data_IF_655726320756
#
_entry.id   IF_655726320756
#
_cell.length_a   1.000
_cell.length_b   1.000
_cell.length_c   1.000
_cell.angle_alpha   90.00
_cell.angle_beta   90.00
_cell.angle_gamma   90.00
#
_symmetry.space_group_name_H-M   'P 1'
#
loop_
_entity.id
_entity.type
_entity.pdbx_description
1 polymer ?
#
# COMPACT_ATOMS: atom_id res chain seq x y z
N UNK A 1 14.80 1.45 11.17
CA UNK A 1 15.10 0.17 10.57
C UNK A 1 15.53 -0.12 9.37
N UNK A 2 16.04 -1.33 8.63
CA UNK A 2 16.89 -1.23 7.16
C UNK A 2 16.20 -2.39 7.34
N UNK A 3 15.70 -3.48 7.89
CA UNK A 3 14.59 -4.60 7.37
C UNK A 3 13.26 -4.56 7.82
N UNK A 4 12.48 -5.27 6.82
CA UNK A 4 11.38 -5.77 6.98
C UNK A 4 10.48 -7.21 6.76
N UNK A 5 10.46 -7.58 7.93
CA UNK A 5 9.48 -9.25 8.05
C UNK A 5 8.68 -9.52 7.46
N UNK A 6 8.62 -9.66 6.23
CA UNK A 6 7.02 -9.53 5.49
C UNK A 6 6.99 -11.61 5.11
N UNK A 7 6.65 -12.47 6.28
CA UNK A 7 5.92 -13.59 5.90
C UNK A 7 6.91 -14.28 5.34
N UNK A 8 7.40 -15.07 4.59
CA UNK A 8 8.35 -15.60 3.68
C UNK A 8 9.80 -14.80 3.72
N UNK A 9 9.49 -14.06 4.11
CA UNK A 9 10.56 -12.66 3.39
C UNK A 9 11.26 -11.95 3.89
N UNK A 10 12.21 -11.33 4.30
CA UNK A 10 12.92 -9.92 4.95
C UNK A 10 13.87 -9.17 3.71
N UNK A 11 12.37 -8.43 3.66
CA UNK A 11 13.17 -7.13 2.98
C UNK A 11 13.82 -6.32 3.62
N UNK A 12 15.05 -5.91 2.83
CA UNK A 12 15.89 -4.71 2.94
C UNK A 12 15.40 -3.39 2.45
N UNK A 13 15.09 -2.41 3.35
CA UNK A 13 14.58 -1.09 3.15
C UNK A 13 16.20 -0.38 3.19
N UNK A 14 17.12 -0.40 2.91
CA UNK A 14 18.23 0.29 3.04
C UNK A 14 18.45 1.03 1.40
N UNK A 15 17.62 0.18 0.58
CA UNK A 15 17.09 1.01 -0.32
C UNK A 15 15.74 1.16 -0.23
N UNK A 16 15.20 2.39 -1.12
CA UNK A 16 13.64 2.05 -1.48
C UNK A 16 13.12 0.78 -2.63
N UNK A 17 12.22 0.45 -2.16
CA UNK A 17 11.28 -0.71 -2.65
C UNK A 17 10.08 -0.57 -3.23
N UNK A 18 9.89 -0.99 -4.43
CA UNK A 18 8.37 -0.45 -5.41
C UNK A 18 7.82 -1.73 -5.06
N UNK A 19 6.25 -1.30 -4.28
CA UNK A 19 5.20 -2.10 -4.22
C UNK A 19 4.25 -1.96 -5.21
N UNK A 20 4.58 -3.04 -6.53
CA UNK A 20 3.55 -2.76 -7.41
C UNK A 20 1.85 -3.36 -7.29
N UNK A 21 0.90 -2.24 -7.73
CA UNK A 21 -0.66 -2.46 -7.63
C UNK A 21 -1.26 -3.56 -8.64
N UNK A 22 -1.53 -4.97 -8.07
CA UNK A 22 -2.07 -5.36 -9.04
C UNK A 22 -3.86 -5.85 -9.12
N UNK A 23 -4.39 -5.03 -9.85
CA UNK A 23 -5.93 -4.97 -9.29
C UNK A 23 -6.51 -6.39 -9.85
N UNK A 24 -7.71 -6.23 -8.83
CA UNK A 24 -8.01 -7.79 -9.15
C UNK A 24 -9.58 -7.43 -8.88
N UNK A 25 -10.02 -6.44 -9.51
CA UNK A 25 -11.24 -5.63 -10.02
C UNK A 25 -12.28 -6.46 -11.03
N UNK A 26 -13.51 -5.77 -11.16
CA UNK A 26 -14.39 -6.18 -12.50
C UNK A 26 -13.60 -5.84 -13.92
N UNK A 27 -13.08 -4.90 -14.27
CA UNK A 27 -11.96 -4.71 -15.24
C UNK A 27 -11.25 -5.30 -15.60
N UNK A 28 -10.78 -6.06 -14.78
CA UNK A 28 -9.77 -7.13 -15.02
C UNK A 28 -10.45 -8.26 -15.16
N UNK A 29 -11.52 -8.67 -14.59
CA UNK A 29 -12.30 -10.08 -15.08
C UNK A 29 -13.37 -9.92 -16.51
N UNK A 30 -13.24 -9.08 -17.17
CA UNK A 30 -14.18 -9.59 -18.07
C UNK A 30 -13.95 -10.38 -19.09
N UNK A 31 -15.17 -11.48 -19.29
CA UNK A 31 -15.10 -12.43 -20.41
C UNK A 31 -14.97 -14.10 -20.28
N UNK A 32 -14.00 -14.42 -19.10
CA UNK A 32 -14.06 -15.61 -19.56
C UNK A 32 -14.04 -16.38 -18.64
N UNK A 33 -14.67 -16.09 -17.13
CA UNK A 33 -14.68 -16.74 -16.14
C UNK A 33 -13.40 -17.21 -14.95
N UNK A 34 -12.97 -17.54 -14.31
CA UNK A 34 -11.91 -16.96 -13.28
C UNK A 34 -10.68 -17.49 -13.63
N UNK A 35 -10.52 -18.66 -14.54
CA UNK A 35 -9.56 -19.23 -15.29
C UNK A 35 -8.89 -18.31 -16.59
N UNK A 36 -9.61 -17.17 -16.87
CA UNK A 36 -8.78 -16.31 -18.04
C UNK A 36 -8.48 -15.09 -16.81
N UNK A 37 -8.88 -14.57 -15.73
CA UNK A 37 -8.82 -13.75 -15.41
C UNK A 37 -7.65 -13.92 -14.28
N UNK A 38 -7.37 -15.02 -13.66
CA UNK A 38 -5.83 -15.46 -13.31
C UNK A 38 -4.49 -15.34 -14.41
N UNK A 39 -5.15 -16.04 -15.85
CA UNK A 39 -3.95 -15.89 -16.50
C UNK A 39 -3.66 -13.88 -16.91
N UNK A 40 -5.00 -13.52 -16.68
CA UNK A 40 -4.55 -11.93 -16.47
C UNK A 40 -3.83 -11.66 -15.71
N UNK A 41 -3.84 -11.51 -14.30
CA UNK A 41 -3.52 -11.51 -13.12
C UNK A 41 -1.56 -12.11 -13.45
N UNK A 42 -1.64 -12.80 -13.87
CA UNK A 42 -0.16 -13.45 -13.52
C UNK A 42 0.45 -13.03 -14.66
N UNK A 43 0.05 -12.45 -16.12
CA UNK A 43 0.89 -11.65 -16.97
C UNK A 43 1.09 -10.30 -16.43
N UNK A 44 0.33 -9.59 -15.31
CA UNK A 44 0.50 -8.31 -14.70
C UNK A 44 1.60 -8.66 -13.66
N UNK A 45 1.64 -9.86 -12.76
CA UNK A 45 2.52 -9.51 -12.14
C UNK A 45 3.83 -9.87 -12.37
N UNK A 46 4.14 -10.86 -13.49
CA UNK A 46 5.64 -11.25 -14.27
C UNK A 46 5.82 -9.59 -14.97
N UNK A 47 5.07 -9.19 -15.58
CA UNK A 47 5.51 -8.11 -16.10
C UNK A 47 6.10 -6.70 -14.88
N UNK A 48 5.73 -6.85 -13.77
CA UNK A 48 6.09 -6.09 -13.15
C UNK A 48 7.00 -6.43 -12.00
N UNK A 49 7.29 -7.67 -12.14
CA UNK A 49 8.72 -8.08 -12.17
C UNK A 49 9.67 -7.61 -12.80
N UNK A 50 9.48 -8.34 -14.19
CA UNK A 50 10.89 -8.35 -15.19
C UNK A 50 10.42 -6.45 -15.31
N UNK A 51 9.86 -4.88 -15.09
CA UNK A 51 10.04 -4.35 -15.07
C UNK A 51 10.57 -3.74 -13.09
N UNK A 52 10.63 -4.10 -12.36
CA UNK A 52 11.79 -4.34 -11.30
C UNK A 52 10.61 -4.40 -9.81
N UNK A 53 9.47 -4.25 -10.17
CA UNK A 53 8.75 -4.54 -8.37
C UNK A 53 9.51 -5.50 -7.72
N UNK A 54 9.94 -5.18 -5.82
CA UNK A 54 10.07 -5.84 -5.41
C UNK A 54 9.33 -6.38 -4.69
N UNK A 55 8.04 -6.10 -4.58
CA UNK A 55 6.68 -6.68 -4.08
C UNK A 55 5.03 -6.11 -4.62
N UNK A 56 4.19 -7.27 -4.94
CA UNK A 56 3.14 -7.02 -5.13
C UNK A 56 2.00 -7.06 -4.14
N UNK A 57 1.09 -6.01 -4.57
CA UNK A 57 -0.19 -5.41 -3.91
C UNK A 57 -1.36 -5.91 -4.28
N UNK A 58 -2.08 -6.59 -3.95
CA UNK A 58 -3.20 -7.06 -4.51
C UNK A 58 -4.07 -6.74 -4.09
N UNK A 59 -5.55 -6.18 -4.62
CA UNK A 59 -6.33 -5.08 -4.78
C UNK A 59 -7.90 -5.56 -5.63
N UNK A 60 -8.50 -6.46 -4.26
CA UNK A 60 -9.47 -6.90 -4.76
C UNK A 60 -10.81 -5.83 -4.57
N UNK A 61 -10.76 -5.23 -3.82
CA UNK A 61 -11.43 -4.43 -3.20
C UNK A 61 -11.19 -2.18 -3.57
N UNK A 62 -11.96 -1.95 -4.57
CA UNK A 62 -11.54 -0.45 -5.46
C UNK A 62 -12.17 0.57 -3.53
N UNK A 63 -11.14 1.39 -3.05
CA UNK A 63 -11.47 2.21 -1.84
C UNK A 63 -11.46 3.47 -2.27
N UNK A 64 -11.56 3.96 -4.34
CA UNK A 64 -12.08 4.88 -4.23
C UNK A 64 -13.37 5.45 -3.77
N UNK A 65 -13.44 6.90 -3.62
CA UNK A 65 -14.42 8.07 -3.17
C UNK A 65 -15.98 7.32 -4.16
N UNK A 66 -16.38 6.79 -3.12
CA UNK A 66 -18.14 5.88 -4.03
C UNK A 66 -17.39 5.18 -4.89
N UNK A 67 -16.63 3.91 -4.24
CA UNK A 67 -16.97 2.85 -5.21
C UNK A 67 -17.99 2.13 -3.75
N UNK A 68 -18.36 0.90 -4.74
CA UNK A 68 -19.54 0.11 -4.19
C UNK A 68 -18.66 -1.11 -3.90
N UNK A 69 -18.63 -1.74 -2.17
CA UNK A 69 -18.43 -2.93 -1.59
C UNK A 69 -18.58 -3.59 -1.99
N UNK A 70 -17.04 -4.74 -2.14
CA UNK A 70 -17.21 -6.25 -2.77
C UNK A 70 -18.02 -7.02 -2.03
N UNK A 71 -18.95 -7.89 -1.66
CA UNK A 71 -19.06 -9.27 -0.64
C UNK A 71 -18.24 -9.53 -0.35
N UNK A 72 -18.22 -9.75 0.82
CA UNK A 72 -16.63 -10.51 1.73
C UNK A 72 -16.30 -11.62 0.91
N UNK A 73 -16.98 -12.96 0.27
CA UNK A 73 -17.02 -13.88 -0.15
C UNK A 73 -16.61 -13.82 -1.12
N UNK A 74 -16.41 -12.93 -2.36
CA UNK A 74 -16.58 -12.80 -3.61
C UNK A 74 -15.18 -12.09 -3.41
N UNK A 75 -14.68 -11.26 -2.86
CA UNK A 75 -13.46 -10.67 -2.13
C UNK A 75 -12.53 -11.71 -1.79
N UNK A 76 -12.71 -12.44 -0.97
CA UNK A 76 -11.88 -13.63 -0.39
C UNK A 76 -11.58 -14.46 -1.76
N UNK A 77 -12.34 -15.40 -2.48
CA UNK A 77 -12.42 -15.97 -3.49
C UNK A 77 -11.63 -15.54 -4.70
N UNK A 78 -11.44 -13.98 -4.97
CA UNK A 78 -10.42 -13.35 -6.01
C UNK A 78 -9.36 -13.58 -4.94
N UNK A 79 -9.31 -12.96 -4.24
CA UNK A 79 -8.17 -12.52 -3.10
C UNK A 79 -7.19 -14.64 -2.94
N UNK A 80 -7.84 -15.48 -2.26
CA UNK A 80 -7.15 -16.53 -2.44
C UNK A 80 -6.69 -17.42 -3.75
N UNK A 81 -7.35 -17.07 -5.17
CA UNK A 81 -7.28 -17.49 -6.09
C UNK A 81 -5.82 -17.11 -6.47
N UNK A 82 -5.84 -15.72 -6.58
CA UNK A 82 -4.88 -14.67 -7.12
C UNK A 82 -3.08 -15.20 -6.26
N UNK A 83 -3.34 -15.23 -5.06
CA UNK A 83 -2.43 -15.85 -3.66
C UNK A 83 -2.18 -17.14 -4.23
N UNK A 84 -2.84 -17.93 -4.61
CA UNK A 84 -2.36 -19.45 -4.36
C UNK A 84 -1.22 -19.56 -6.03
N UNK A 85 -2.17 -18.79 -7.21
CA UNK A 85 -1.52 -18.15 -8.47
C UNK A 85 0.03 -17.68 -8.48
N UNK A 86 0.33 -16.61 -7.77
CA UNK A 86 1.25 -15.72 -7.56
C UNK A 86 2.45 -16.42 -7.08
N UNK A 87 2.03 -17.22 -6.05
CA UNK A 87 2.81 -17.31 -4.68
C UNK A 87 4.10 -18.38 -5.20
N UNK A 88 4.03 -18.91 -6.58
CA UNK A 88 4.76 -19.89 -6.86
C UNK A 88 6.07 -18.95 -7.57
N UNK A 89 6.05 -17.68 -7.32
CA UNK A 89 6.72 -17.10 -8.15
C UNK A 89 8.25 -16.06 -7.17
N UNK A 90 7.80 -16.58 -6.30
CA UNK A 90 9.11 -16.06 -5.18
C UNK A 90 8.87 -14.68 -4.97
N UNK A 91 8.35 -13.98 -5.28
CA UNK A 91 7.96 -12.79 -4.68
C UNK A 91 7.03 -12.12 -3.13
N UNK A 92 7.69 -11.12 -2.52
CA UNK A 92 6.38 -11.13 -1.71
C UNK A 92 4.77 -10.79 -2.32
N UNK A 93 3.78 -11.22 -1.56
CA UNK A 93 2.55 -10.94 -2.27
C UNK A 93 1.83 -10.12 -0.50
N UNK A 94 1.24 -9.36 -0.94
CA UNK A 94 0.80 -8.25 0.08
C UNK A 94 -0.71 -8.39 -0.34
N UNK A 95 -1.59 -8.05 0.43
CA UNK A 95 -3.01 -7.96 0.22
C UNK A 95 -3.69 -6.86 0.59
N UNK A 96 -4.24 -5.87 0.04
CA UNK A 96 -4.92 -4.96 0.02
C UNK A 96 -6.57 -5.12 0.64
N UNK A 97 -6.98 -4.94 2.02
CA UNK A 97 -8.02 -5.22 2.82
C UNK A 97 -8.05 -5.28 3.87
N UNK A 98 -9.32 -5.14 4.34
CA UNK A 98 -9.77 -3.77 5.99
C UNK A 98 -10.66 -5.25 6.50
N UNK A 99 -11.32 -6.63 5.38
CA UNK A 99 -11.69 -7.32 6.10
C UNK A 99 -11.10 -8.76 6.59
N UNK A 100 -11.54 -8.65 8.26
CA UNK A 100 -10.38 -9.98 8.83
C UNK A 100 -10.59 -11.61 8.26
N UNK A 101 -11.74 -11.54 7.50
CA UNK A 101 -12.31 -13.28 7.14
C UNK A 101 -11.27 -13.17 5.55
N UNK A 102 -11.05 -11.71 4.99
CA UNK A 102 -10.25 -11.92 3.61
C UNK A 102 -8.40 -12.33 4.21
N UNK A 103 -8.31 -11.70 5.47
CA UNK A 103 -7.21 -11.49 5.87
C UNK A 103 -6.91 -13.17 6.42
N UNK A 104 -7.00 -13.63 6.77
CA UNK A 104 -7.52 -15.03 7.41
C UNK A 104 -7.04 -16.13 6.41
N UNK A 105 -8.09 -15.58 5.04
CA UNK A 105 -7.87 -16.57 3.90
C UNK A 105 -6.95 -16.63 3.12
N UNK A 106 -5.94 -14.98 2.95
CA UNK A 106 -5.40 -14.51 2.26
C UNK A 106 -3.86 -15.18 2.81
N UNK A 107 -3.72 -15.03 4.18
CA UNK A 107 -2.52 -15.77 4.82
C UNK A 107 -2.88 -16.98 4.74
N UNK A 108 -3.50 -18.17 5.06
CA UNK A 108 -3.96 -19.06 4.86
C UNK A 108 -3.58 -19.54 3.46
N UNK A 109 -3.96 -19.06 2.22
CA UNK A 109 -2.86 -19.21 0.82
C UNK A 109 -1.92 -19.00 0.67
N UNK A 110 -0.86 -18.50 2.00
CA UNK A 110 0.22 -17.97 1.40
C UNK A 110 0.66 -16.24 1.90
N UNK A 111 -0.08 -15.08 1.75
CA UNK A 111 0.22 -13.79 1.55
C UNK A 111 1.13 -13.69 2.73
N UNK A 112 2.28 -12.81 1.95
CA UNK A 112 3.37 -12.62 3.15
C UNK A 112 2.90 -11.43 4.04
N UNK A 113 1.89 -10.33 3.19
CA UNK A 113 2.37 -9.03 3.90
C UNK A 113 0.24 -8.92 3.77
N UNK A 114 -0.47 -8.01 5.12
CA UNK A 114 -1.12 -7.39 4.81
C UNK A 114 -1.11 -5.74 5.15
N UNK A 115 -2.15 -5.30 4.04
CA UNK A 115 -2.43 -3.72 4.00
C UNK A 115 -3.84 -3.42 4.07
N UNK A 116 -3.41 -2.61 5.23
CA UNK A 116 -5.10 -2.58 5.66
C UNK A 116 -5.20 -0.86 6.05
N UNK A 117 -5.78 -0.12 5.24
CA UNK A 117 -6.73 1.19 4.94
C UNK A 117 -7.18 1.75 5.74
N UNK A 118 -7.43 0.16 7.23
CA UNK A 118 -8.13 0.54 8.48
C UNK A 118 -7.45 0.29 9.65
N UNK A 119 -6.08 0.40 9.61
CA UNK A 119 -4.96 -0.12 10.39
C UNK A 119 -5.36 -0.98 11.26
N UNK A 120 -5.93 -2.09 10.77
CA UNK A 120 -6.16 -3.25 11.61
C UNK A 120 -7.44 -3.10 12.81
N UNK A 121 -7.90 -1.98 12.71
CA UNK A 121 -9.39 -1.38 13.63
C UNK A 121 -10.59 -2.47 13.63
N UNK A 122 -10.45 -3.36 12.54
CA UNK A 122 -12.23 -3.81 12.26
C UNK A 122 -11.85 -5.07 13.55
N UNK A 123 -13.47 -5.12 14.17
CA UNK A 123 -13.15 -6.45 15.02
C UNK A 123 -12.63 -7.42 14.74
N UNK A 124 -11.77 -8.36 15.08
CA UNK A 124 -11.05 -9.32 14.94
C UNK A 124 -9.48 -9.41 13.86
N UNK A 125 -9.74 -7.91 13.05
CA UNK A 125 -8.55 -7.77 12.39
C UNK A 125 -7.14 -8.06 13.37
N UNK A 126 -6.91 -7.05 14.36
CA UNK A 126 -5.33 -7.04 14.92
C UNK A 126 -5.45 -8.68 15.35
N UNK A 127 -6.65 -9.67 15.67
CA UNK A 127 -5.96 -11.11 16.30
C UNK A 127 -6.07 -11.75 15.44
N UNK A 128 -6.21 -11.70 13.90
CA UNK A 128 -6.23 -12.58 13.05
C UNK A 128 -4.37 -12.16 12.52
N UNK A 129 -3.91 -11.24 12.85
CA UNK A 129 -2.61 -11.07 11.72
C UNK A 129 -1.51 -11.22 13.51
N UNK A 130 -1.74 -11.17 14.25
CA UNK A 130 -0.70 -11.04 15.65
C UNK A 130 -0.66 -12.30 15.65
N UNK A 131 -1.04 -13.16 15.66
CA UNK A 131 -0.23 -14.95 15.81
C UNK A 131 0.53 -15.30 14.61
N UNK A 132 0.24 -14.10 13.48
CA UNK A 132 1.24 -14.35 12.33
C UNK A 132 2.59 -14.04 11.74
N UNK A 133 3.43 -14.84 10.78
CA UNK A 133 4.49 -13.80 10.54
C UNK A 133 4.55 -12.67 9.70
N UNK A 134 3.66 -12.37 9.06
CA UNK A 134 3.32 -11.25 8.03
C UNK A 134 3.17 -10.25 7.99
N UNK A 135 4.38 -9.37 6.95
CA UNK A 135 3.99 -7.72 7.21
C UNK A 135 2.39 -7.19 7.50
N UNK A 136 2.95 -5.79 8.01
CA UNK A 136 1.35 -5.12 8.15
C UNK A 136 2.13 -3.75 7.41
N UNK A 137 0.94 -3.61 6.45
CA UNK A 137 1.12 -2.10 6.62
C UNK A 137 -0.31 -1.49 7.07
N UNK A 138 -0.14 -0.51 8.31
CA UNK A 138 -1.19 0.05 9.07
C UNK A 138 -1.21 1.61 8.68
N UNK A 139 -2.35 1.56 7.57
CA UNK A 139 -2.77 3.01 7.15
C UNK A 139 -3.49 3.94 7.97
N UNK A 140 -2.98 5.40 7.98
CA UNK A 140 -4.18 6.32 8.53
C UNK A 140 -5.18 6.96 7.07
N UNK A 141 -6.82 6.72 8.32
CA UNK A 141 -7.57 7.43 7.39
C UNK A 141 -8.74 8.20 8.42
N UNK A 142 -9.06 9.07 8.11
CA UNK A 142 -10.20 10.00 8.20
C UNK A 142 -11.60 10.04 7.88
N UNK A 143 -12.53 9.69 9.04
CA UNK A 143 -13.82 8.59 8.26
C UNK A 143 -13.53 7.13 7.36
N UNK A 144 -14.70 7.36 6.85
CA UNK A 144 -14.59 5.91 5.78
C UNK A 144 -14.53 6.02 4.44
N UNK A 145 -13.95 5.32 3.21
CA UNK A 145 -13.61 5.07 1.58
C UNK A 145 -14.93 5.78 1.17
N UNK A 146 -15.72 5.52 1.49
CA UNK A 146 -17.25 6.26 1.03
C UNK A 146 -16.96 7.91 1.68
N UNK A 147 -17.24 8.07 2.25
CA UNK A 147 -17.52 9.44 3.04
C UNK A 147 -16.14 10.72 3.51
N UNK A 148 -15.00 9.64 3.26
CA UNK A 148 -13.70 10.15 3.93
C UNK A 148 -13.25 11.56 2.80
N UNK A 149 -14.14 12.32 1.92
CA UNK A 149 -13.69 13.49 1.41
C UNK A 149 -14.42 14.45 1.70
N UNK A 150 -15.61 13.59 2.48
CA UNK A 150 -16.74 15.17 2.92
C UNK A 150 -15.89 15.65 4.23
N UNK A 151 -15.77 17.11 3.46
CA UNK A 151 -14.84 17.82 3.98
C UNK A 151 -14.33 17.47 5.65
N UNK A 152 -12.68 17.28 4.82
CA UNK A 152 -11.51 16.44 6.18
C UNK A 152 -11.36 17.55 6.73
N UNK A 153 -10.97 17.22 8.13
CA UNK A 153 -10.78 18.40 8.79
C UNK A 153 -9.67 18.01 10.18
N UNK A 154 -8.19 18.93 10.12
CA UNK A 154 -7.24 18.56 10.81
C UNK A 154 -6.86 19.70 11.39
N UNK A 155 -6.46 20.33 12.55
CA UNK A 155 -6.06 21.41 13.35
C UNK A 155 -4.39 21.12 12.55
N UNK A 156 -3.71 20.26 12.71
CA UNK A 156 -2.67 19.83 11.66
C UNK A 156 -2.12 18.44 12.16
N UNK A 157 -2.62 18.45 10.12
CA UNK A 157 -2.45 17.10 9.57
C UNK A 157 -1.70 16.28 9.64
N UNK A 158 0.03 16.86 9.81
CA UNK A 158 1.00 16.39 10.41
C UNK A 158 1.05 15.32 11.94
N UNK A 159 0.87 16.13 13.05
CA UNK A 159 0.56 16.00 13.79
C UNK A 159 -0.10 15.13 14.32
N UNK A 160 -1.58 15.33 14.05
CA UNK A 160 -2.69 14.44 14.23
C UNK A 160 -2.37 12.99 13.38
N UNK A 161 -1.93 12.83 12.06
CA UNK A 161 -1.61 11.63 11.43
C UNK A 161 -0.37 10.98 12.28
N UNK A 162 0.61 11.52 12.64
CA UNK A 162 1.43 10.76 13.41
C UNK A 162 1.11 10.05 14.80
N UNK A 163 0.25 11.19 15.29
CA UNK A 163 -0.15 10.77 16.58
C UNK A 163 -1.22 9.41 16.52
N UNK A 164 -1.99 9.36 15.50
CA UNK A 164 -3.05 8.29 15.08
C UNK A 164 -1.95 6.70 14.87
N UNK A 165 -1.32 7.05 14.12
CA UNK A 165 -0.02 5.99 13.28
C UNK A 165 0.85 5.43 15.12
N UNK A 166 1.37 6.86 15.85
CA UNK A 166 2.25 6.10 17.20
C UNK A 166 1.03 5.45 17.81
N UNK A 167 -0.37 5.80 18.10
CA UNK A 167 -1.62 4.86 18.95
C UNK A 167 -1.46 3.81 18.35
N UNK A 168 -1.79 3.95 16.94
CA UNK A 168 -1.65 2.43 16.39
C UNK A 168 -0.86 1.32 16.99
N UNK A 169 0.41 2.00 16.75
CA UNK A 169 1.49 1.19 16.79
C UNK A 169 1.81 0.45 18.52
N UNK A 170 1.15 1.43 19.20
CA UNK A 170 1.29 1.19 20.64
C UNK A 170 0.00 0.10 21.00
N UNK A 171 -0.59 0.17 20.02
CA UNK A 171 -1.93 -1.16 19.92
C UNK A 171 -1.56 -2.49 19.71
N UNK A 172 -0.23 -2.55 18.46
CA UNK A 172 0.22 -3.45 17.89
C UNK A 172 1.17 -4.42 18.45
N UNK A 173 1.99 -3.20 19.39
CA UNK A 173 2.88 -3.98 20.04
C UNK A 173 2.09 -4.63 21.90
N UNK A 174 1.11 -4.26 22.55
CA UNK A 174 0.28 -4.82 23.31
C UNK A 174 -0.58 -6.24 22.85
N UNK A 175 -0.69 -6.33 21.52
CA UNK A 175 -0.99 -7.09 20.83
C UNK A 175 0.19 -8.56 20.58
N UNK A 176 1.30 -8.16 21.00
CA UNK A 176 2.70 -9.17 20.89
C UNK A 176 3.26 -9.20 19.26
N UNK A 177 2.62 -8.16 18.66
CA UNK A 177 2.95 -8.05 17.01
C UNK A 177 4.70 -7.46 17.21
N UNK A 178 5.47 -8.33 16.89
CA UNK A 178 7.02 -7.63 16.30
C UNK A 178 7.49 -6.53 15.12
N UNK A 179 8.06 -5.79 15.88
CA UNK A 179 7.49 -4.39 15.32
C UNK A 179 7.97 -4.33 14.09
N UNK A 180 9.70 -5.34 13.51
CA UNK A 180 10.45 -5.28 12.29
C UNK A 180 9.02 -5.57 11.71
N UNK A 181 8.34 -6.27 11.67
CA UNK A 181 6.81 -6.66 10.62
C UNK A 181 5.82 -5.22 10.64
N UNK A 182 6.58 -4.04 10.82
CA UNK A 182 4.81 -3.10 10.69
C UNK A 182 6.21 -2.26 9.66
N UNK A 183 5.45 -1.30 8.50
CA UNK A 183 5.31 -0.52 7.61
C UNK A 183 4.29 0.38 7.94
N UNK A 184 4.03 2.03 7.98
CA UNK A 184 3.30 3.24 8.65
C UNK A 184 2.85 3.40 6.66
N UNK A 185 2.16 3.85 6.22
CA UNK A 185 1.46 4.81 5.58
C UNK A 185 0.62 5.92 5.69
N UNK A 186 0.98 6.74 5.70
CA UNK A 186 0.33 8.33 6.15
C UNK A 186 -1.00 8.20 5.70
N UNK A 187 -1.45 7.62 4.49
CA UNK A 187 -2.42 7.62 3.80
C UNK A 187 -2.85 8.76 3.45
N UNK A 188 -1.85 9.34 1.94
CA UNK A 188 -2.35 10.14 1.22
C UNK A 188 -4.09 9.91 0.53
N UNK A 189 -4.83 10.73 0.34
CA UNK A 189 -6.21 10.84 -0.58
C UNK A 189 -6.84 10.52 0.07
N UNK A 190 -6.66 9.46 1.42
CA UNK A 190 -7.78 9.57 2.52
C UNK A 190 -8.23 10.11 3.73
N UNK A 191 -9.44 10.61 3.58
CA UNK A 191 -9.85 11.78 4.56
C UNK A 191 -8.84 13.36 4.57
N UNK A 192 -8.51 13.60 3.80
CA UNK A 192 -7.53 14.54 3.27
C UNK A 192 -7.71 15.44 2.33
N UNK A 193 -7.87 16.71 2.35
CA UNK A 193 -7.95 17.53 1.23
C UNK A 193 -6.52 17.57 0.32
N UNK A 194 -6.38 18.48 -0.59
CA UNK A 194 -5.00 18.98 -1.65
C UNK A 194 -3.69 19.62 -0.50
N UNK A 195 -4.29 20.63 0.37
CA UNK A 195 -3.43 21.37 1.14
C UNK A 195 -2.66 20.33 2.50
N UNK A 196 -3.53 19.00 2.70
CA UNK A 196 -3.44 18.02 4.09
C UNK A 196 -2.27 17.16 3.22
N UNK A 197 -2.59 16.84 2.12
CA UNK A 197 -1.59 15.69 1.42
C UNK A 197 -0.28 16.68 1.45
N UNK A 198 -0.35 17.63 0.57
CA UNK A 198 1.02 18.39 0.11
C UNK A 198 2.01 18.55 1.82
N UNK A 199 1.27 19.31 2.63
CA UNK A 199 2.02 19.11 3.60
C UNK A 199 2.38 17.88 4.39
N UNK A 200 1.48 17.17 4.32
CA UNK A 200 2.25 15.56 4.95
C UNK A 200 3.19 15.01 3.59
N UNK A 201 3.38 15.43 2.45
CA UNK A 201 4.22 15.10 1.54
C UNK A 201 5.79 15.97 1.96
N UNK A 202 5.42 17.10 2.28
CA UNK A 202 6.75 17.66 2.84
C UNK A 202 7.23 17.40 4.06
N UNK A 203 6.30 16.86 5.14
CA UNK A 203 6.81 16.47 6.07
C UNK A 203 6.90 14.87 6.05
N UNK A 204 7.27 14.29 5.41
CA UNK A 204 6.63 12.62 5.14
C UNK A 204 7.93 12.18 6.21
N UNK A 205 8.45 12.55 6.64
CA UNK A 205 9.65 11.92 7.47
C UNK A 205 9.33 12.27 9.26
N UNK A 206 8.13 12.80 9.38
CA UNK A 206 7.42 12.65 10.47
C UNK A 206 6.73 11.48 11.11
N UNK A 207 6.33 10.59 9.96
CA UNK A 207 5.27 9.53 9.72
C UNK A 207 6.22 8.28 10.48
N UNK A 208 7.75 8.54 10.34
CA UNK A 208 8.48 7.46 10.74
C UNK A 208 8.60 7.34 12.21
N UNK A 209 7.41 7.15 12.70
CA UNK A 209 6.74 7.29 14.08
C UNK A 209 8.07 6.09 14.84
N UNK A 210 8.60 6.28 16.11
CA UNK A 210 9.62 5.57 16.55
C UNK A 210 10.63 4.69 15.66
N UNK A 211 11.04 5.36 13.90
CA UNK A 211 12.67 5.13 13.04
C UNK A 211 11.57 3.83 12.36
N UNK A 212 10.24 3.29 12.31
CA UNK A 212 9.56 2.80 11.53
C UNK A 212 9.53 3.18 9.95
N UNK A 213 9.76 2.08 9.07
CA UNK A 213 9.56 2.35 7.42
C UNK A 213 8.30 3.02 7.00
N UNK A 214 8.31 3.88 6.28
CA UNK A 214 6.98 4.74 5.63
C UNK A 214 6.91 4.14 4.54
N UNK A 215 5.50 3.30 3.60
CA UNK A 215 4.84 3.59 2.60
C UNK A 215 4.64 5.07 1.91
N UNK A 216 4.22 5.45 0.94
CA UNK A 216 3.87 6.23 0.39
C UNK A 216 3.11 5.66 -0.87
N UNK A 217 2.00 5.71 -1.03
CA UNK A 217 1.02 5.48 -2.11
C UNK A 217 0.18 6.75 -2.38
N UNK A 218 1.43 7.33 -3.47
CA UNK A 218 1.11 8.71 -4.57
C UNK A 218 0.29 8.76 -5.92
N UNK A 219 0.72 7.45 -6.31
CA UNK A 219 0.17 7.32 -7.58
C UNK A 219 -1.03 7.19 -8.22
N UNK A 220 -1.23 7.96 -9.38
CA UNK A 220 -2.48 8.53 -10.11
C UNK A 220 -3.33 9.03 -9.40
N UNK A 221 -2.95 9.64 -7.78
CA UNK A 221 -3.75 10.53 -6.68
C UNK A 221 -4.64 11.57 -7.25
N UNK A 222 -5.48 12.07 -7.09
CA UNK A 222 -6.29 13.55 -7.43
C UNK A 222 -5.67 14.64 -7.13
N UNK A 223 -4.80 14.75 -5.58
CA UNK A 223 -3.84 15.63 -5.80
C UNK A 223 -2.88 16.85 -6.68
N UNK A 224 -2.27 15.47 -7.09
CA UNK A 224 -2.04 15.47 -8.49
C UNK A 224 -1.91 15.94 -9.87
N UNK A 225 -3.20 15.35 -9.86
CA UNK A 225 -4.69 15.65 -11.15
C UNK A 225 -4.67 17.53 -10.74
N UNK A 226 -4.96 17.93 -9.02
CA UNK A 226 -5.54 19.15 -9.10
C UNK A 226 -4.13 19.97 -9.45
N UNK A 227 -3.36 19.64 -9.07
CA UNK A 227 -1.96 20.64 -9.46
C UNK A 227 -1.29 21.01 -10.99
N UNK A 228 -1.90 19.59 -11.65
CA UNK A 228 -1.25 19.33 -13.07
C UNK A 228 -2.32 19.88 -14.23
N UNK A 229 -3.64 19.59 -13.84
CA UNK A 229 -4.47 19.63 -14.49
C UNK A 229 -4.56 18.26 -15.35
N UNK A 230 -4.28 17.41 -14.74
CA UNK A 230 -4.19 15.72 -15.72
C UNK A 230 -5.14 14.88 -15.64
N UNK A 231 -5.86 14.63 -16.65
CA UNK A 231 -6.73 13.22 -15.99
C UNK A 231 -6.30 12.24 -15.40
N UNK A 232 -6.49 10.98 -14.81
CA UNK A 232 -5.96 9.96 -14.45
C UNK A 232 -5.22 9.02 -15.17
N UNK A 233 -5.11 8.88 -16.35
CA UNK A 233 -4.49 8.32 -17.61
C UNK A 233 -3.01 9.10 -17.85
N UNK A 234 -2.96 10.63 -17.89
CA UNK A 234 -1.77 11.45 -17.81
C UNK A 234 -1.34 11.98 -16.91
N UNK A 235 -1.45 11.29 -15.84
CA UNK A 235 -0.75 11.31 -14.54
C UNK A 235 0.98 10.49 -14.25
N UNK A 236 1.05 9.57 -15.18
CA UNK A 236 2.40 9.08 -14.73
C UNK A 236 3.74 10.23 -14.72
N UNK A 237 3.85 11.20 -15.38
CA UNK A 237 5.24 12.16 -14.97
C UNK A 237 4.81 12.47 -13.56
N UNK A 238 3.67 13.21 -12.78
CA UNK A 238 3.76 13.83 -11.72
C UNK A 238 3.60 12.28 -10.79
N UNK A 239 3.10 11.30 -11.02
CA UNK A 239 3.37 9.94 -10.45
C UNK A 239 4.60 9.72 -9.93
N UNK A 240 5.41 10.10 -10.94
CA UNK A 240 6.71 9.55 -10.43
C UNK A 240 7.68 10.69 -9.59
N UNK A 241 7.49 12.12 -10.41
CA UNK A 241 7.78 12.97 -9.40
C UNK A 241 7.62 13.18 -7.79
N UNK A 242 6.43 12.71 -7.80
CA UNK A 242 5.48 12.40 -6.27
C UNK A 242 6.59 11.16 -5.56
N UNK A 243 6.64 10.76 -6.42
CA UNK A 243 7.27 9.51 -5.81
C UNK A 243 8.94 9.31 -4.96
N UNK A 244 9.67 9.97 -6.11
CA UNK A 244 10.97 10.46 -6.00
C UNK A 244 11.51 11.72 -4.58
N UNK A 245 9.86 12.69 -4.77
CA UNK A 245 9.52 13.54 -3.83
C UNK A 245 9.71 13.23 -2.12
N UNK A 246 8.48 11.77 -2.17
CA UNK A 246 8.66 10.90 -1.20
C UNK A 246 9.56 10.15 -0.76
N UNK A 247 10.17 9.52 -1.51
CA UNK A 247 12.00 8.68 -1.07
C UNK A 247 12.82 10.09 -0.92
N UNK A 248 13.01 11.13 -1.17
CA UNK A 248 13.85 11.81 -0.65
C UNK A 248 13.44 12.57 0.36
N UNK A 249 12.22 12.43 1.26
CA UNK A 249 11.50 12.47 2.10
C UNK A 249 11.45 11.38 2.85
N UNK A 250 11.94 10.09 2.89
CA UNK A 250 12.20 9.25 4.04
C UNK A 250 11.71 8.22 3.64
N UNK A 251 10.51 7.68 2.51
CA UNK A 251 9.55 6.86 2.44
C UNK A 251 10.72 5.46 2.12
N UNK A 252 10.75 4.71 2.11
CA UNK A 252 11.36 3.29 2.08
C UNK A 252 9.91 2.33 1.15
N UNK A 253 9.01 2.65 0.87
CA UNK A 253 8.44 1.82 -0.04
C UNK A 253 7.75 2.66 -0.29
N UNK A 254 7.81 2.55 -2.01
CA UNK A 254 6.27 3.38 -2.78
C UNK A 254 5.78 2.33 -3.62
N UNK A 255 4.26 2.43 -3.51
CA UNK A 255 3.16 1.81 -3.94
C UNK A 255 3.07 2.29 -5.32
N UNK A 256 2.85 1.92 -6.45
CA UNK A 256 3.07 2.18 -8.05
C UNK A 256 1.92 1.32 -8.69
N UNK A 257 1.23 2.22 -9.56
CA UNK A 257 0.83 1.47 -10.62
C UNK A 257 1.90 1.42 -12.14
N UNK A 258 2.73 2.37 -11.90
CA UNK A 258 3.47 2.77 -13.31
C UNK A 258 5.15 2.25 -13.25
N UNK A 259 5.38 0.93 -12.66
CA UNK A 259 6.50 0.34 -12.16
C UNK A 259 8.02 0.72 -12.84
N UNK A 260 7.76 0.67 -14.04
CA UNK A 260 8.99 0.81 -14.86
C UNK A 260 9.45 2.33 -14.59
N UNK A 261 8.59 3.22 -14.54
CA UNK A 261 9.30 4.12 -14.74
C UNK A 261 9.36 4.90 -13.01
N UNK A 262 8.76 4.43 -12.02
CA UNK A 262 9.06 4.67 -11.06
C UNK A 262 10.71 4.10 -10.62
N UNK A 263 10.77 2.39 -11.01
CA UNK A 263 11.94 1.85 -10.69
C UNK A 263 13.02 2.64 -11.08
N UNK A 264 12.88 3.61 -12.68
CA UNK A 264 13.91 4.08 -13.09
C UNK A 264 14.51 5.40 -12.37
N UNK A 265 13.31 6.05 -12.04
CA UNK A 265 13.34 7.37 -11.81
C UNK A 265 14.07 7.21 -10.06
N UNK A 266 13.66 5.59 -9.60
CA UNK A 266 14.53 5.68 -8.15
C UNK A 266 16.16 5.48 -8.78
N UNK A 267 16.57 4.83 -9.31
CA UNK A 267 17.95 4.42 -10.14
C UNK A 267 18.59 5.81 -10.33
N UNK A 268 17.66 6.71 -10.86
CA UNK A 268 18.37 7.92 -10.72
C UNK A 268 18.81 8.74 -9.43
N UNK A 269 17.54 8.91 -8.33
CA UNK A 269 17.74 9.59 -7.18
C UNK A 269 18.76 8.80 -6.50
N UNK A 270 18.81 7.26 -6.90
CA UNK A 270 20.07 6.60 -5.80
C UNK A 270 21.31 6.97 -6.66
N UNK A 271 21.71 6.91 -7.99
CA UNK A 271 22.69 7.79 -8.19
C UNK A 271 23.65 8.71 -7.76
N UNK A 272 22.39 9.55 -7.55
CA UNK A 272 22.86 10.99 -7.36
C UNK A 272 22.88 11.03 -5.44
N UNK A 273 22.40 10.18 -5.09
CA UNK A 273 22.28 9.97 -3.18
C UNK A 273 23.89 9.46 -2.95
N UNK A 274 24.27 8.08 -3.92
CA UNK A 274 26.04 7.10 -4.04
C UNK A 274 27.11 8.35 -4.14
N UNK A 275 26.66 9.45 -4.92
CA UNK A 275 27.69 10.31 -5.71
C UNK A 275 28.86 10.87 -4.13
N UNK A 276 29.55 10.85 -4.64
CA UNK A 276 31.31 11.46 -3.55
C UNK A 276 30.77 12.89 -3.72
#
# INVERSE_FOLDING_TARGET
>A
MSTLLCGRFELDLSAPRVMAIINLTDDSFSGDGLRGDIAAVLRRAEKAMEEGADMLDLVAESTRPGSEPVPEAQETERVVAAVEALRPLGIPLSVDTMKPAVMRAALAAGADMINDIAALSAPGALQTVAGSACGLCVMHMQGEPRTMQYAPRYDDVVTEVAGALAARVRALAAAGVARGRIVLDPGFGFGKDMAHNYSMLKHLGRFAVDGLPVLAGLSRKSMLGAVTGAAVENRLIASVAAAVLAVERGARIVRAHDVAATVEALKIWRACVDAA
#
